data_IF_367917023997
#
_entry.id   IF_367917023997
#
_cell.length_a   1.000
_cell.length_b   1.000
_cell.length_c   1.000
_cell.angle_alpha   90.00
_cell.angle_beta   90.00
_cell.angle_gamma   90.00
#
_symmetry.space_group_name_H-M   'P 1'
#
loop_
_entity.id
_entity.type
_entity.pdbx_description
1 polymer ?
#
# COMPACT_ATOMS: atom_id res chain seq x y z
N UNK A 1 17.84 -34.88 -10.49
CA UNK A 1 17.92 -33.46 -9.51
C UNK A 1 17.01 -33.54 -8.48
N UNK A 2 18.05 -32.88 -7.41
CA UNK A 2 17.14 -33.16 -6.46
C UNK A 2 16.50 -31.76 -6.39
N UNK A 3 15.68 -31.12 -6.36
CA UNK A 3 14.84 -30.14 -6.20
C UNK A 3 15.35 -29.14 -5.00
N UNK A 4 16.18 -27.82 -4.95
CA UNK A 4 16.04 -27.26 -3.57
C UNK A 4 15.00 -26.81 -3.22
N UNK A 5 14.66 -27.23 -1.60
CA UNK A 5 13.40 -27.03 -0.88
C UNK A 5 14.11 -25.31 -0.51
N UNK A 6 13.70 -24.60 -1.31
CA UNK A 6 13.92 -22.86 -0.57
C UNK A 6 13.12 -22.54 0.49
N UNK A 7 13.84 -22.77 1.97
CA UNK A 7 12.80 -22.50 2.90
C UNK A 7 11.88 -20.67 2.60
N UNK A 8 11.24 -20.73 3.08
CA UNK A 8 10.50 -18.97 3.28
C UNK A 8 11.07 -18.07 4.23
N UNK A 9 10.93 -17.24 4.60
CA UNK A 9 11.07 -16.17 6.04
C UNK A 9 9.33 -16.16 6.41
N UNK A 10 8.39 -16.36 5.96
CA UNK A 10 7.47 -16.54 6.49
C UNK A 10 6.91 -17.57 7.84
N UNK A 11 6.91 -16.75 9.45
CA UNK A 11 6.45 -17.56 10.23
C UNK A 11 4.99 -18.03 9.98
N UNK A 12 4.67 -19.31 10.55
CA UNK A 12 3.41 -19.90 10.79
C UNK A 12 2.77 -19.29 11.90
N UNK A 13 0.99 -18.94 12.03
CA UNK A 13 1.10 -18.07 13.43
C UNK A 13 -0.32 -17.32 12.73
N UNK A 14 -1.01 -16.67 13.23
CA UNK A 14 -2.00 -15.76 13.56
C UNK A 14 -1.72 -14.64 13.90
N UNK A 15 -1.84 -13.67 13.60
CA UNK A 15 -1.69 -12.24 13.25
C UNK A 15 -3.31 -11.68 13.98
N UNK A 16 -3.62 -11.31 15.09
CA UNK A 16 -5.04 -11.41 15.66
C UNK A 16 -5.44 -9.99 15.16
N UNK A 17 -6.81 -9.55 14.72
CA UNK A 17 -7.45 -8.82 14.82
C UNK A 17 -7.03 -7.10 14.99
N UNK A 18 -6.73 -7.09 16.38
CA UNK A 18 -6.01 -6.28 17.34
C UNK A 18 -4.69 -5.77 17.09
N UNK A 19 -4.09 -7.06 16.75
CA UNK A 19 -2.61 -6.74 16.95
C UNK A 19 -1.68 -5.98 15.39
N UNK A 20 -0.75 -6.15 15.77
CA UNK A 20 0.47 -5.72 14.25
C UNK A 20 1.41 -6.68 14.31
N UNK A 21 1.97 -7.23 13.21
CA UNK A 21 3.14 -8.28 13.09
C UNK A 21 4.48 -7.17 13.29
N UNK A 22 5.48 -7.91 15.02
CA UNK A 22 6.61 -7.13 15.25
C UNK A 22 5.63 -6.12 15.73
N UNK A 23 4.62 -5.67 16.20
CA UNK A 23 3.92 -4.19 16.89
C UNK A 23 4.38 -3.57 16.01
N UNK A 24 4.48 -3.53 14.31
CA UNK A 24 4.61 -2.37 13.73
C UNK A 24 3.19 -2.06 13.04
N UNK A 25 3.01 -0.69 13.73
CA UNK A 25 1.75 0.27 13.28
C UNK A 25 2.79 1.80 12.79
N UNK A 26 2.02 2.42 11.25
CA UNK A 26 2.62 3.50 10.78
C UNK A 26 1.98 4.74 10.64
N UNK A 27 2.08 5.74 10.55
CA UNK A 27 1.45 6.63 9.90
C UNK A 27 1.89 7.14 9.05
N UNK A 28 1.32 6.90 7.94
CA UNK A 28 1.57 7.20 6.16
C UNK A 28 0.88 8.13 5.29
N UNK A 29 0.69 9.53 5.10
CA UNK A 29 0.22 10.29 4.47
C UNK A 29 -0.93 10.55 4.96
N UNK A 30 -1.69 10.77 6.54
CA UNK A 30 -2.65 10.44 7.17
C UNK A 30 -3.11 9.27 7.50
N UNK A 31 -3.09 8.26 6.71
CA UNK A 31 -3.35 6.54 7.01
C UNK A 31 -2.46 5.89 7.73
N UNK A 32 -3.30 5.06 8.48
CA UNK A 32 -2.90 4.10 9.64
C UNK A 32 -2.39 2.56 8.90
N UNK A 33 -1.26 2.23 9.03
CA UNK A 33 -0.89 1.35 8.47
C UNK A 33 -0.10 0.18 9.58
N UNK A 34 -0.93 -0.57 9.20
CA UNK A 34 -1.18 -2.00 10.52
C UNK A 34 -0.43 -3.23 9.73
N UNK A 35 0.75 -3.65 10.05
CA UNK A 35 1.29 -4.48 9.66
C UNK A 35 0.79 -5.98 9.89
N UNK A 36 0.82 -6.59 9.01
CA UNK A 36 0.08 -8.33 9.00
C UNK A 36 1.05 -9.05 8.59
N UNK A 37 1.82 -8.99 7.27
CA UNK A 37 2.67 -10.06 7.02
C UNK A 37 3.84 -9.21 6.36
N UNK A 38 5.18 -9.53 6.89
CA UNK A 38 6.61 -8.69 6.61
C UNK A 38 7.64 -10.13 6.46
N UNK A 39 7.56 -10.21 4.70
CA UNK A 39 8.58 -11.23 4.54
C UNK A 39 8.79 -10.91 3.42
N UNK A 40 9.59 -12.15 2.85
CA UNK A 40 10.51 -11.27 1.33
C UNK A 40 9.73 -11.15 0.08
N UNK A 41 8.75 -12.24 0.35
CA UNK A 41 7.85 -12.68 -0.79
C UNK A 41 6.80 -11.86 -0.64
N UNK A 42 6.22 -11.33 0.90
CA UNK A 42 5.03 -10.61 0.54
C UNK A 42 5.26 -9.75 1.82
N UNK A 43 4.53 -8.22 1.63
CA UNK A 43 4.06 -7.46 2.64
C UNK A 43 2.98 -6.96 2.58
N UNK A 44 2.27 -7.39 3.81
CA UNK A 44 0.42 -6.88 3.76
C UNK A 44 0.30 -6.20 5.43
N UNK A 45 -0.76 -5.07 5.12
CA UNK A 45 -0.72 -4.26 6.06
C UNK A 45 -2.46 -3.91 5.51
N UNK A 46 -3.03 -3.99 7.30
CA UNK A 46 -4.33 -3.47 7.37
C UNK A 46 -4.31 -2.02 7.24
N UNK A 47 -5.11 -1.40 6.24
CA UNK A 47 -4.98 0.19 6.28
C UNK A 47 -6.19 0.86 7.00
N UNK A 48 -6.12 1.80 7.75
CA UNK A 48 -6.87 2.55 7.69
C UNK A 48 -7.19 4.32 7.67
N UNK A 49 -8.26 4.56 6.69
CA UNK A 49 -7.68 5.53 5.89
C UNK A 49 -8.91 6.47 6.04
N UNK A 50 -9.22 7.42 6.88
CA UNK A 50 -9.85 8.90 6.85
C UNK A 50 -10.74 9.18 5.59
N UNK A 51 -11.49 10.04 6.31
CA UNK A 51 -11.96 10.79 4.89
C UNK A 51 -11.37 11.65 4.46
N UNK A 52 -11.27 12.05 3.20
CA UNK A 52 -10.28 12.81 2.36
C UNK A 52 -8.83 12.71 2.22
N UNK A 53 -8.61 11.43 3.08
CA UNK A 53 -6.92 10.91 2.65
C UNK A 53 -6.75 10.46 1.16
N UNK A 54 -5.77 10.38 0.63
CA UNK A 54 -4.92 9.45 -0.46
C UNK A 54 -3.51 9.15 -0.53
N UNK A 55 -3.44 8.75 -1.57
CA UNK A 55 -1.98 8.44 -2.31
C UNK A 55 -2.06 9.19 -3.56
N UNK A 56 -1.03 9.89 -3.99
CA UNK A 56 -0.99 10.31 -5.30
C UNK A 56 -0.68 9.61 -6.31
N UNK A 57 -0.94 9.99 -7.44
CA UNK A 57 -0.28 8.65 -8.49
C UNK A 57 1.36 8.17 -8.27
N UNK A 58 1.37 7.32 -8.13
CA UNK A 58 3.06 6.47 -8.28
C UNK A 58 2.64 5.15 -8.71
N UNK A 59 3.87 4.73 -8.93
CA UNK A 59 4.46 4.00 -9.25
C UNK A 59 4.96 2.61 -9.40
N UNK A 60 4.97 1.61 -8.41
CA UNK A 60 5.68 0.15 -8.04
C UNK A 60 6.53 -0.69 -9.04
N UNK A 61 7.81 -0.33 -9.64
CA UNK A 61 8.54 -0.56 -10.27
C UNK A 61 8.62 -2.08 -10.80
N UNK A 62 8.62 -2.86 -9.52
CA UNK A 62 9.23 -4.25 -9.12
C UNK A 62 8.02 -5.02 -8.40
N UNK A 63 7.07 -4.84 -7.51
CA UNK A 63 5.96 -4.96 -7.14
C UNK A 63 5.03 -5.14 -7.78
N UNK A 64 3.92 -6.32 -7.33
CA UNK A 64 2.03 -5.99 -7.78
C UNK A 64 1.75 -5.59 -6.47
N UNK A 65 1.01 -4.66 -6.37
CA UNK A 65 0.16 -4.63 -5.34
C UNK A 65 -1.86 -4.89 -5.57
N UNK A 66 -2.43 -5.10 -4.33
CA UNK A 66 -3.76 -5.44 -4.43
C UNK A 66 -4.06 -4.78 -2.92
N UNK A 67 -5.35 -4.45 -3.13
CA UNK A 67 -6.42 -4.16 -2.31
C UNK A 67 -7.47 -4.75 -2.06
N UNK A 68 -8.12 -5.17 -0.82
CA UNK A 68 -9.12 -5.96 -0.73
C UNK A 68 -10.30 -5.00 0.48
N UNK A 69 -11.26 -4.39 0.11
CA UNK A 69 -11.98 -3.45 0.55
C UNK A 69 -12.98 -3.88 1.36
N UNK A 70 -12.96 -3.20 3.09
CA UNK A 70 -14.04 -4.12 3.84
C UNK A 70 -14.70 -2.86 4.19
N UNK A 71 -14.68 -1.71 4.66
CA UNK A 71 -15.64 -0.52 4.71
C UNK A 71 -14.69 0.69 3.44
N UNK A 72 -15.95 1.41 3.57
CA UNK A 72 -15.82 2.76 2.57
C UNK A 72 -15.59 2.13 1.10
N UNK A 73 -15.47 2.94 0.48
CA UNK A 73 -15.40 3.93 -1.27
C UNK A 73 -13.94 4.36 -1.53
N UNK A 74 -13.55 3.79 -2.37
CA UNK A 74 -12.37 4.33 -2.96
C UNK A 74 -11.76 4.55 -4.57
N UNK A 75 -11.90 6.34 -4.41
CA UNK A 75 -12.08 6.09 -5.45
C UNK A 75 -10.29 5.77 -6.38
N UNK A 76 -10.17 5.57 -6.99
CA UNK A 76 -8.75 4.78 -7.31
C UNK A 76 -8.90 5.46 -8.87
N UNK A 77 -7.41 5.71 -9.18
CA UNK A 77 -6.88 5.32 -10.79
C UNK A 77 -5.84 4.68 -11.20
N UNK A 78 -6.73 3.82 -12.09
CA UNK A 78 -6.46 2.27 -12.56
C UNK A 78 -6.41 2.29 -14.24
N UNK A 79 -5.02 1.82 -14.68
CA UNK A 79 -4.96 1.84 -16.15
C UNK A 79 -5.50 2.64 -17.03
N UNK A 80 -4.92 4.05 -16.54
CA UNK A 80 -5.10 5.53 -17.46
C UNK A 80 -6.89 5.57 -17.24
N UNK A 81 -7.67 5.40 -16.06
CA UNK A 81 -9.21 5.49 -15.96
C UNK A 81 -8.93 5.75 -14.55
N UNK A 82 -10.41 6.82 -14.11
CA UNK A 82 -10.66 6.43 -12.50
C UNK A 82 -11.81 5.37 -12.50
N UNK A 83 -12.05 5.19 -11.45
CA UNK A 83 -13.33 3.90 -11.36
C UNK A 83 -13.35 4.51 -9.78
N UNK A 84 -13.96 3.55 -9.38
CA UNK A 84 -14.41 3.21 -8.06
C UNK A 84 -14.36 1.57 -7.26
N UNK A 85 -14.38 1.50 -6.17
CA UNK A 85 -14.20 -0.11 -5.76
C UNK A 85 -14.73 0.42 -4.09
N UNK A 86 -15.62 -0.69 -3.76
CA UNK A 86 -16.42 -0.71 -2.24
C UNK A 86 -15.76 -1.85 -1.97
N UNK A 87 -16.55 -2.39 -0.57
CA UNK A 87 -16.88 -4.12 0.13
C UNK A 87 -16.50 -5.15 -0.58
N UNK A 88 -16.04 -5.55 -0.70
CA UNK A 88 -16.00 -6.89 -1.02
C UNK A 88 -15.22 -6.79 -2.36
N UNK A 89 -14.68 -5.82 -3.06
CA UNK A 89 -13.99 -5.77 -3.80
C UNK A 89 -12.25 -5.82 -3.91
N UNK A 90 -11.87 -6.42 -4.86
CA UNK A 90 -10.66 -6.90 -4.69
C UNK A 90 -10.23 -5.91 -6.06
N UNK A 91 -8.81 -5.22 -5.87
CA UNK A 91 -8.22 -3.78 -6.63
C UNK A 91 -7.02 -4.88 -6.85
N UNK A 92 -6.57 -5.01 -8.23
CA UNK A 92 -5.13 -5.37 -8.66
C UNK A 92 -4.53 -4.03 -9.41
N UNK A 93 -3.53 -3.97 -8.64
CA UNK A 93 -2.14 -2.99 -9.62
C UNK A 93 -1.08 -3.98 -9.60
N UNK A 94 -0.81 -4.12 -11.40
CA UNK A 94 0.13 -4.66 -12.01
C UNK A 94 1.12 -3.71 -11.28
N UNK A 95 2.63 -4.38 -11.43
CA UNK A 95 3.94 -3.32 -11.25
C UNK A 95 3.75 -2.74 -12.42
N UNK A 96 4.83 -1.75 -12.51
CA UNK A 96 4.83 -0.78 -13.50
C UNK A 96 3.31 0.30 -14.30
N UNK A 97 2.54 -0.32 -13.34
CA UNK A 97 1.30 0.43 -14.07
C UNK A 97 1.10 1.47 -13.16
N UNK A 98 1.12 2.62 -13.66
CA UNK A 98 0.43 4.08 -12.53
C UNK A 98 -0.63 3.85 -11.60
N UNK A 99 -0.79 3.87 -10.55
CA UNK A 99 -1.77 4.17 -9.94
C UNK A 99 -1.85 5.13 -8.46
N UNK A 100 -3.52 5.81 -8.59
CA UNK A 100 -3.42 6.14 -7.34
C UNK A 100 -4.92 5.85 -6.25
N UNK A 101 -4.99 6.35 -4.93
CA UNK A 101 -6.25 6.20 -4.39
C UNK A 101 -6.19 7.11 -3.85
N UNK A 102 -8.04 7.01 -3.27
CA UNK A 102 -8.73 8.51 -2.26
C UNK A 102 -9.63 8.38 -1.55
N UNK A 103 -9.55 8.54 -0.46
CA UNK A 103 -11.17 8.19 0.21
C UNK A 103 -11.68 9.72 0.11
N UNK A 104 -12.48 9.95 -1.06
CA UNK A 104 -13.21 11.18 -1.46
C UNK A 104 -14.88 10.90 -0.59
N UNK A 105 -15.02 10.41 0.50
CA UNK A 105 -16.14 10.04 1.05
C UNK A 105 -16.40 10.83 2.44
N UNK A 106 -17.21 10.86 2.80
CA UNK A 106 -17.31 11.71 3.84
C UNK A 106 -17.11 11.12 5.60
N UNK A 107 -16.67 9.64 5.52
CA UNK A 107 -16.88 8.10 5.76
C UNK A 107 -15.13 7.62 6.24
N UNK A 108 -14.79 7.17 6.93
CA UNK A 108 -13.65 6.74 6.85
C UNK A 108 -13.68 4.96 6.12
N UNK A 109 -12.67 4.29 5.35
CA UNK A 109 -12.70 3.52 4.67
C UNK A 109 -11.72 2.64 5.72
N UNK A 110 -11.60 1.50 5.07
CA UNK A 110 -10.70 0.42 6.12
C UNK A 110 -10.67 -1.04 4.62
N UNK A 111 -9.10 -1.74 4.84
CA UNK A 111 -8.71 -2.02 3.63
C UNK A 111 -7.43 -3.05 4.12
N UNK A 112 -7.45 -4.37 3.07
CA UNK A 112 -6.46 -4.69 3.10
C UNK A 112 -5.47 -4.54 2.11
N UNK A 113 -4.34 -4.42 2.28
CA UNK A 113 -3.39 -4.41 1.32
C UNK A 113 -2.10 -5.08 1.50
N UNK A 114 -2.05 -5.51 0.21
CA UNK A 114 -0.20 -6.26 0.28
C UNK A 114 0.31 -6.41 -1.23
N UNK A 115 1.48 -6.45 -1.24
CA UNK A 115 2.54 -6.52 -2.33
C UNK A 115 3.39 -7.75 -2.47
N UNK A 116 3.23 -7.68 -3.69
CA UNK A 116 4.14 -8.94 -3.85
C UNK A 116 5.34 -9.09 -5.09
N UNK A 117 6.83 -9.26 -4.98
CA UNK A 117 7.59 -9.66 -3.70
C UNK A 117 7.32 -8.30 -2.52
N UNK A 118 7.68 -8.28 -1.24
CA UNK A 118 7.77 -7.48 0.04
C UNK A 118 8.78 -6.26 -0.60
N UNK A 119 9.61 -6.78 -1.10
CA UNK A 119 10.75 -5.30 -1.74
C UNK A 119 11.01 -4.75 -0.48
N UNK A 120 11.07 -3.46 -0.46
CA UNK A 120 11.57 -2.62 0.32
C UNK A 120 10.64 -1.48 1.19
N UNK A 121 9.26 -1.73 1.06
CA UNK A 121 8.18 -1.20 1.54
C UNK A 121 8.07 -1.08 2.89
N UNK A 122 8.10 -2.20 3.14
CA UNK A 122 7.88 -1.89 4.85
C UNK A 122 9.41 -1.26 5.26
N UNK A 123 10.39 -1.23 4.87
CA UNK A 123 11.56 0.07 5.44
C UNK A 123 11.06 1.41 5.12
N UNK A 124 10.43 1.60 3.64
CA UNK A 124 9.62 2.82 3.51
C UNK A 124 9.13 2.91 4.38
N UNK A 125 7.56 2.24 4.69
CA UNK A 125 6.27 2.89 5.39
C UNK A 125 7.34 3.59 6.86
N UNK A 126 8.15 2.79 7.41
CA UNK A 126 9.14 3.28 8.64
C UNK A 126 9.83 4.24 8.73
N UNK A 127 10.42 5.04 7.42
CA UNK A 127 10.39 5.64 7.13
C UNK A 127 10.26 6.95 6.99
N UNK A 128 8.80 6.63 6.52
CA UNK A 128 7.57 7.81 6.28
C UNK A 128 6.77 8.29 7.21
N UNK A 129 6.68 7.65 8.59
CA UNK A 129 6.08 7.58 9.53
C UNK A 129 6.19 9.18 10.31
N UNK A 130 4.97 9.70 9.96
CA UNK A 130 4.62 10.77 10.84
C UNK A 130 5.59 11.79 9.89
N UNK A 131 5.77 11.26 8.44
CA UNK A 131 6.75 12.66 7.56
C UNK A 131 5.83 13.10 7.26
N UNK A 132 5.38 14.56 7.41
CA UNK A 132 4.68 15.55 6.48
C UNK A 132 5.06 16.33 5.06
N UNK A 133 6.69 16.59 4.95
CA UNK A 133 7.06 17.08 3.71
C UNK A 133 6.99 16.24 2.56
N UNK A 134 6.25 16.80 1.64
CA UNK A 134 6.22 15.93 0.15
C UNK A 134 7.05 15.69 -0.97
N UNK A 135 8.12 16.81 -0.36
CA UNK A 135 9.76 16.81 -1.02
C UNK A 135 10.31 15.82 -0.18
N UNK A 136 10.19 15.46 0.92
CA UNK A 136 10.88 14.44 1.54
C UNK A 136 10.26 12.92 1.41
N UNK A 137 8.84 13.03 1.37
CA UNK A 137 7.70 12.16 0.99
C UNK A 137 8.24 10.83 -0.73
N UNK A 138 8.36 12.21 -1.36
CA UNK A 138 9.02 11.76 -2.55
C UNK A 138 10.27 10.95 -2.76
N UNK A 139 11.31 11.61 -2.03
CA UNK A 139 12.24 11.29 -2.02
C UNK A 139 13.24 9.62 -1.63
N UNK A 140 12.39 9.63 -0.07
CA UNK A 140 12.66 8.56 0.77
C UNK A 140 11.74 7.40 -0.43
N UNK A 141 10.52 7.25 -0.63
CA UNK A 141 9.82 6.68 -2.10
C UNK A 141 10.54 5.99 -3.05
N UNK A 142 11.04 7.22 -4.16
CA UNK A 142 12.24 7.13 -4.86
C UNK A 142 13.58 6.15 -4.47
N UNK A 143 13.91 6.35 -3.31
CA UNK A 143 14.78 5.07 -2.57
C UNK A 143 14.79 4.03 -2.13
N UNK A 144 13.07 3.73 -2.30
CA UNK A 144 13.00 2.47 -1.42
C UNK A 144 11.91 1.68 -2.09
N UNK A 145 11.90 2.36 -3.63
CA UNK A 145 10.96 1.25 -4.88
C UNK A 145 9.43 1.75 -5.02
N UNK A 146 9.33 2.80 -4.84
CA UNK A 146 8.14 3.62 -4.95
C UNK A 146 8.02 5.25 -5.70
N UNK A 147 7.58 5.21 -7.06
CA UNK A 147 7.85 6.55 -7.48
C UNK A 147 6.53 7.23 -7.83
N UNK A 148 6.77 8.87 -7.56
CA UNK A 148 5.53 9.24 -7.48
C UNK A 148 5.91 10.64 -8.76
N UNK A 149 4.90 10.04 -9.78
CA UNK A 149 4.41 10.79 -11.06
C UNK A 149 4.45 12.36 -10.19
N UNK A 150 4.93 13.43 -11.47
CA UNK A 150 4.97 14.68 -11.46
C UNK A 150 3.56 15.12 -11.45
N UNK A 151 3.36 15.93 -10.35
CA UNK A 151 2.16 16.54 -9.77
C UNK A 151 1.66 17.76 -11.37
N UNK A 152 0.79 17.04 -11.84
CA UNK A 152 -0.34 17.32 -12.94
C UNK A 152 -0.19 16.11 -14.14
N UNK A 153 0.61 15.21 -14.26
CA UNK A 153 0.62 14.26 -14.80
C UNK A 153 -0.86 13.17 -15.65
N UNK A 154 -1.75 13.08 -14.43
CA UNK A 154 -2.35 12.80 -14.25
C UNK A 154 -3.64 13.83 -14.17
N UNK A 155 -4.75 13.72 -15.07
CA UNK A 155 -5.75 14.34 -14.91
C UNK A 155 -6.73 14.15 -13.90
N UNK A 156 -7.07 15.18 -13.07
CA UNK A 156 -8.15 14.49 -11.81
C UNK A 156 -7.40 14.45 -10.58
N UNK A 157 -5.86 14.35 -10.52
CA UNK A 157 -5.57 13.48 -9.21
C UNK A 157 -5.09 14.82 -8.82
#
# INVERSE_FOLDING_TARGET
>A
MTEEIILGDLPAGIVRADEAFGGRVWNVLGHTYTTKIESASTYSWLSFDPAGTGVPPHVHPTQDEFIYVFEGVYTLYLDGQWTTAGPGDLVQMPRNLPHAYYNKQESDAKSLFWVSPGGKLANLFSLLHNVTDPDEVVRLSAANGVDFLAPGTVEGA
#
